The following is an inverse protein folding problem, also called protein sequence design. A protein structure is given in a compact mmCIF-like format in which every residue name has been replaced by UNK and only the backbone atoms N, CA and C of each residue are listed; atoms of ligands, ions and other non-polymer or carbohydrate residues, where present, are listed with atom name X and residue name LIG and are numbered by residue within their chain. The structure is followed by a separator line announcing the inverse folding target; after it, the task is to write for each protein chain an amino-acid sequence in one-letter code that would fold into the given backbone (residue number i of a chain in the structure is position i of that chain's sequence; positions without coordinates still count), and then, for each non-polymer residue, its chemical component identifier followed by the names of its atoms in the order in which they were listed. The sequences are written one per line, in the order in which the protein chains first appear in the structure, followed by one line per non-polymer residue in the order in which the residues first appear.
data_IF_011367853562
#
_entry.id   IF_011367853562
#
_cell.length_a   1.000
_cell.length_b   1.000
_cell.length_c   1.000
_cell.angle_alpha   90.00
_cell.angle_beta   90.00
_cell.angle_gamma   90.00
#
_symmetry.space_group_name_H-M   'P 1'
#
loop_
_entity.id
_entity.type
_entity.pdbx_description
1 polymer ?
#
# COMPACT_ATOMS: atom_id res chain seq x y z
N UNK A 1 28.06 33.21 -9.25
CA UNK A 1 29.21 32.49 -9.84
C UNK A 1 30.41 33.62 -8.84
N UNK A 2 30.62 32.84 -7.56
CA UNK A 2 31.87 33.36 -7.11
C UNK A 2 33.23 32.22 -7.05
N UNK A 3 34.09 32.31 -7.39
CA UNK A 3 35.43 32.19 -8.21
C UNK A 3 36.30 32.12 -6.77
N UNK A 4 36.63 30.74 -6.32
CA UNK A 4 37.01 30.58 -5.13
C UNK A 4 39.18 30.65 -5.60
N UNK A 5 39.38 31.27 -5.85
CA UNK A 5 41.41 31.15 -6.08
C UNK A 5 41.94 30.91 -5.05
N UNK A 6 42.24 29.54 -5.45
CA UNK A 6 42.90 28.94 -4.46
C UNK A 6 44.63 28.94 -4.97
N UNK A 7 45.22 29.98 -3.78
CA UNK A 7 46.45 30.14 -4.12
C UNK A 7 47.28 29.08 -3.34
N UNK A 8 47.95 28.31 -3.99
CA UNK A 8 48.97 26.99 -3.66
C UNK A 8 50.18 27.55 -3.51
N UNK A 9 50.05 27.88 -2.10
CA UNK A 9 51.96 28.19 -1.32
C UNK A 9 52.44 27.01 -2.00
N UNK A 10 53.40 27.36 -2.61
CA UNK A 10 54.96 26.28 -2.83
C UNK A 10 55.78 26.26 -1.72
N UNK A 11 56.00 25.82 -0.40
CA UNK A 11 57.40 25.94 0.14
C UNK A 11 58.16 24.69 -0.08
N UNK A 12 59.53 24.97 0.00
CA UNK A 12 60.59 23.47 -0.50
C UNK A 12 60.38 23.07 0.69
N UNK A 13 59.89 21.80 0.35
CA UNK A 13 60.24 20.87 1.61
C UNK A 13 61.32 20.22 1.33
N UNK A 14 62.69 19.88 2.09
CA UNK A 14 63.29 19.26 2.08
C UNK A 14 62.79 18.06 2.83
N UNK A 15 62.59 17.00 1.81
CA UNK A 15 61.78 15.92 2.42
C UNK A 15 63.22 14.37 2.18
N UNK A 16 63.54 14.30 3.89
CA UNK A 16 64.35 13.16 4.53
C UNK A 16 63.55 11.95 4.03
N UNK A 17 64.58 11.03 3.21
CA UNK A 17 64.23 10.01 2.69
C UNK A 17 63.69 8.59 3.94
N UNK A 18 63.57 9.62 5.29
CA UNK A 18 62.84 8.77 6.46
C UNK A 18 61.16 9.01 6.71
N UNK A 19 60.61 9.86 6.07
CA UNK A 19 59.57 10.11 5.80
C UNK A 19 58.54 9.70 4.42
N UNK A 20 59.36 9.51 3.62
CA UNK A 20 58.66 8.81 2.72
C UNK A 20 58.49 6.99 3.04
N UNK A 21 59.59 6.43 3.95
CA UNK A 21 58.98 5.31 4.72
C UNK A 21 57.41 4.88 5.31
N UNK A 22 57.26 6.13 6.05
CA UNK A 22 56.09 6.57 6.96
C UNK A 22 55.10 6.22 6.21
N UNK A 23 55.01 7.55 5.08
CA UNK A 23 53.77 7.56 4.26
C UNK A 23 53.45 6.51 3.37
N UNK A 24 54.24 5.63 2.81
CA UNK A 24 53.86 4.37 2.30
C UNK A 24 53.47 3.55 3.21
N UNK A 25 54.04 3.31 4.64
CA UNK A 25 53.33 2.70 5.72
C UNK A 25 51.99 3.14 5.84
N UNK A 26 51.68 4.58 5.81
CA UNK A 26 50.19 5.28 6.24
C UNK A 26 49.32 4.74 5.24
N UNK A 27 49.85 5.09 3.71
CA UNK A 27 49.01 4.99 2.60
C UNK A 27 49.22 2.93 2.22
N UNK A 28 49.87 2.03 2.69
CA UNK A 28 48.88 0.78 3.01
C UNK A 28 47.90 0.74 4.11
N UNK A 29 48.33 1.39 5.30
CA UNK A 29 47.42 0.99 6.16
C UNK A 29 46.30 2.08 6.04
N UNK A 30 45.74 2.55 5.38
CA UNK A 30 44.47 3.53 4.76
C UNK A 30 43.87 2.45 3.51
N UNK A 31 44.73 2.18 2.92
CA UNK A 31 44.12 1.14 1.84
C UNK A 31 43.97 -0.33 2.23
N UNK A 32 44.43 -0.89 3.33
CA UNK A 32 43.78 -1.91 4.34
C UNK A 32 42.61 -1.56 5.09
N UNK A 33 42.19 -0.85 5.97
CA UNK A 33 41.28 -0.05 5.80
C UNK A 33 40.00 0.24 5.32
N UNK A 34 40.34 0.84 4.31
CA UNK A 34 39.39 1.07 2.96
C UNK A 34 38.91 -0.40 2.50
N UNK A 35 40.09 -1.06 2.53
CA UNK A 35 39.95 -2.57 1.44
C UNK A 35 38.85 -3.57 2.89
N UNK A 36 39.24 -3.35 4.19
CA UNK A 36 38.29 -3.83 5.12
C UNK A 36 37.17 -3.27 5.36
N UNK A 37 37.28 -1.84 5.12
CA UNK A 37 35.60 -0.92 5.33
C UNK A 37 34.93 -1.48 3.99
N UNK A 38 35.67 -1.43 2.86
CA UNK A 38 34.56 -2.21 1.49
C UNK A 38 34.32 -3.45 1.39
N UNK A 39 34.83 -4.60 2.43
CA UNK A 39 34.56 -5.91 2.96
C UNK A 39 33.39 -5.93 4.16
N UNK A 40 33.32 -5.20 4.46
CA UNK A 40 32.12 -4.96 5.31
C UNK A 40 30.51 -4.21 4.75
N UNK A 41 30.80 -3.36 3.91
CA UNK A 41 29.80 -3.61 3.07
C UNK A 41 29.56 -4.92 2.70
N UNK A 42 28.69 -5.93 3.50
CA UNK A 42 27.80 -6.64 3.31
C UNK A 42 27.39 -6.77 1.71
N UNK A 43 27.14 -6.96 0.96
CA UNK A 43 27.54 -6.97 -0.12
C UNK A 43 25.46 -7.31 -0.37
N UNK A 44 24.68 -7.07 -0.68
CA UNK A 44 23.18 -7.08 -0.31
C UNK A 44 22.48 -8.06 -1.18
N UNK A 45 22.35 -9.43 -0.89
CA UNK A 45 22.25 -10.43 -1.98
C UNK A 45 20.56 -10.34 -2.36
N UNK A 46 20.56 -10.70 -3.34
CA UNK A 46 19.04 -10.65 -3.89
C UNK A 46 17.94 -11.29 -3.32
N UNK A 47 18.50 -12.37 -2.40
CA UNK A 47 18.05 -12.72 -1.46
C UNK A 47 17.63 -12.32 -0.25
N UNK A 48 18.40 -11.41 0.23
CA UNK A 48 17.80 -10.04 1.53
C UNK A 48 17.17 -9.28 1.32
N UNK A 49 16.77 -8.85 -0.53
CA UNK A 49 16.09 -8.14 -0.94
C UNK A 49 14.59 -8.73 -0.59
N UNK A 50 14.74 -9.63 -1.11
CA UNK A 50 13.52 -10.53 -1.31
C UNK A 50 12.62 -10.79 -0.19
N UNK A 51 13.19 -11.09 0.81
CA UNK A 51 12.96 -11.14 2.16
C UNK A 51 12.61 -9.87 2.88
N UNK A 52 13.16 -8.97 2.73
CA UNK A 52 12.86 -7.37 3.24
C UNK A 52 11.47 -6.89 2.32
N UNK A 53 11.24 -7.36 1.51
CA UNK A 53 10.53 -6.72 0.51
C UNK A 53 9.03 -7.43 0.84
N UNK A 54 8.96 -9.27 1.28
CA UNK A 54 8.07 -9.66 1.90
C UNK A 54 8.00 -9.12 3.41
N UNK A 55 8.83 -9.04 3.98
CA UNK A 55 8.62 -8.58 5.33
C UNK A 55 7.83 -7.06 5.39
N UNK A 56 7.93 -5.93 4.81
CA UNK A 56 7.11 -5.05 4.21
C UNK A 56 5.98 -5.36 3.73
N UNK A 57 5.58 -5.83 2.84
CA UNK A 57 4.62 -6.39 2.17
C UNK A 57 3.58 -7.43 3.28
N UNK A 58 3.82 -7.63 4.14
CA UNK A 58 3.37 -8.66 5.32
C UNK A 58 2.75 -7.33 6.19
N UNK A 59 4.06 -6.88 6.37
CA UNK A 59 3.40 -5.68 7.91
C UNK A 59 2.33 -4.63 7.15
N UNK A 60 2.61 -4.22 5.89
CA UNK A 60 1.61 -3.42 5.07
C UNK A 60 0.16 -3.90 5.21
N UNK A 61 0.16 -5.43 4.50
CA UNK A 61 -1.06 -5.94 4.76
C UNK A 61 -2.06 -6.10 6.18
N UNK A 62 -0.89 -6.29 7.02
CA UNK A 62 -1.41 -6.97 8.41
C UNK A 62 -2.05 -5.63 8.96
N UNK A 63 -1.33 -4.11 9.08
CA UNK A 63 -1.62 -3.24 9.45
C UNK A 63 -2.90 -2.58 8.90
N UNK A 64 -2.74 -2.60 7.00
CA UNK A 64 -3.99 -2.09 6.75
C UNK A 64 -5.31 -3.00 7.06
N UNK A 65 -5.23 -4.03 7.10
CA UNK A 65 -6.55 -4.95 7.07
C UNK A 65 -6.80 -4.67 8.85
N UNK A 66 -6.17 -4.45 9.32
CA UNK A 66 -6.40 -4.02 10.76
C UNK A 66 -7.28 -2.51 11.67
N UNK A 67 -6.57 -1.49 10.56
CA UNK A 67 -7.38 -0.32 10.66
C UNK A 67 -8.28 -0.61 10.02
N UNK A 68 -9.10 -1.23 8.63
CA UNK A 68 -9.82 -1.61 7.61
C UNK A 68 -11.03 -2.23 8.31
N UNK A 69 -10.95 -3.13 9.52
CA UNK A 69 -11.53 -3.65 10.07
C UNK A 69 -12.28 -3.65 11.42
N UNK A 70 -11.33 -2.27 11.65
CA UNK A 70 -12.08 -2.04 12.70
C UNK A 70 -13.78 -0.95 12.98
N UNK A 71 -13.98 -1.37 13.34
CA UNK A 71 -15.64 -0.07 13.55
C UNK A 71 -15.14 1.00 12.96
N UNK A 72 -15.81 1.40 12.40
CA UNK A 72 -15.17 3.19 11.17
C UNK A 72 -14.28 3.45 11.10
N UNK A 73 -13.52 1.75 10.57
CA UNK A 73 -12.04 1.81 9.40
C UNK A 73 -12.95 2.48 8.17
N UNK A 74 -13.64 1.64 7.67
CA UNK A 74 -13.90 2.38 6.30
C UNK A 74 -14.73 3.71 6.62
N UNK A 75 -15.81 3.77 7.76
CA UNK A 75 -17.41 4.95 7.12
C UNK A 75 -16.26 6.27 7.81
N UNK A 76 -15.61 6.48 8.77
CA UNK A 76 -15.20 7.56 9.03
C UNK A 76 -13.61 7.98 8.19
N UNK A 77 -13.11 7.12 7.52
CA UNK A 77 -12.11 7.10 6.71
C UNK A 77 -12.32 7.94 5.15
N UNK A 78 -12.38 9.04 5.36
CA UNK A 78 -12.61 10.10 4.23
C UNK A 78 -12.00 8.99 2.90
N UNK A 79 -10.48 9.23 3.01
CA UNK A 79 -10.14 7.91 1.47
C UNK A 79 -11.12 6.65 1.24
N UNK A 80 -11.48 6.27 1.91
CA UNK A 80 -11.79 4.81 1.61
C UNK A 80 -13.43 4.41 1.87
N UNK A 81 -13.46 5.62 2.06
CA UNK A 81 -15.16 5.37 2.77
C UNK A 81 -16.45 5.27 1.38
N UNK A 82 -17.37 3.84 1.79
CA UNK A 82 -17.94 3.41 0.46
C UNK A 82 -19.20 4.79 0.58
N UNK A 83 -19.39 5.50 -0.56
CA UNK A 83 -20.63 6.45 -0.81
C UNK A 83 -21.79 5.39 -1.04
N UNK A 84 -22.53 6.55 -0.95
CA UNK A 84 -24.19 6.00 -2.06
C UNK A 84 -23.42 6.13 -3.51
N UNK A 85 -23.93 4.30 -4.18
CA UNK A 85 -23.19 4.59 -5.58
C UNK A 85 -23.69 6.06 -6.42
N UNK A 86 -22.37 6.41 -6.93
CA UNK A 86 -22.71 7.74 -8.13
C UNK A 86 -24.02 7.95 -9.24
N UNK A 87 -24.04 6.24 -9.83
CA UNK A 87 -24.69 6.07 -10.61
C UNK A 87 -26.75 6.68 -9.70
N UNK A 88 -26.62 6.12 -8.49
CA UNK A 88 -28.05 6.28 -8.22
C UNK A 88 -28.37 7.59 -7.32
N UNK A 89 -27.19 8.52 -7.54
CA UNK A 89 -27.64 9.80 -6.55
C UNK A 89 -28.68 10.83 -7.23
N UNK A 90 -29.30 10.69 -8.51
CA UNK A 90 -30.54 11.01 -8.42
C UNK A 90 -31.74 10.48 -7.81
N UNK A 91 -31.48 9.21 -7.61
CA UNK A 91 -32.40 8.13 -6.79
C UNK A 91 -32.37 8.70 -5.16
N UNK A 92 -30.71 9.04 -4.83
CA UNK A 92 -30.96 9.87 -3.29
C UNK A 92 -31.30 10.86 -2.95
N UNK A 93 -30.53 12.07 -4.10
CA UNK A 93 -31.71 13.40 -4.31
C UNK A 93 -32.93 13.46 -4.13
N UNK A 94 -33.47 12.56 -4.89
CA UNK A 94 -34.69 12.71 -4.39
C UNK A 94 -35.64 11.55 -3.31
N UNK A 95 -34.85 11.13 -2.65
CA UNK A 95 -35.17 10.51 -1.10
C UNK A 95 -35.06 11.35 -0.63
N UNK A 96 -33.93 11.79 -0.24
CA UNK A 96 -33.26 13.29 0.83
C UNK A 96 -34.27 14.08 0.30
N UNK A 97 -35.18 14.65 -1.00
CA UNK A 97 -35.78 15.60 -0.59
C UNK A 97 -37.09 15.28 0.13
N UNK A 98 -37.17 13.68 0.18
CA UNK A 98 -38.95 13.67 1.04
C UNK A 98 -38.68 13.67 2.11
N UNK A 99 -37.83 14.19 2.91
CA UNK A 99 -36.68 13.27 4.69
C UNK A 99 -36.84 12.76 4.86
N UNK A 100 -36.03 11.83 3.84
CA UNK A 100 -35.78 10.45 4.32
C UNK A 100 -34.24 10.44 4.06
N UNK A 101 -32.93 11.16 4.47
CA UNK A 101 -31.68 11.13 4.77
C UNK A 101 -31.34 10.47 5.40
N UNK A 102 -31.94 9.87 6.66
CA UNK A 102 -31.48 9.00 7.97
C UNK A 102 -31.09 7.62 6.84
N UNK A 103 -32.16 7.39 6.36
CA UNK A 103 -32.48 5.86 6.00
C UNK A 103 -31.18 5.83 4.74
N UNK A 104 -31.06 7.14 4.22
CA UNK A 104 -29.78 7.11 3.09
C UNK A 104 -28.15 7.33 4.05
N UNK A 105 -28.12 7.48 5.27
CA UNK A 105 -27.63 7.46 6.08
C UNK A 105 -27.24 5.88 6.69
N UNK A 106 -28.29 5.53 6.87
CA UNK A 106 -28.20 3.75 8.01
C UNK A 106 -27.89 3.09 5.90
N UNK A 107 -28.31 3.55 5.54
CA UNK A 107 -27.91 2.48 3.52
C UNK A 107 -26.31 2.56 3.85
N UNK A 108 -25.38 3.95 4.03
CA UNK A 108 -24.24 4.26 3.72
C UNK A 108 -23.45 3.50 4.55
N UNK A 109 -24.25 3.36 6.14
CA UNK A 109 -23.44 2.95 7.32
C UNK A 109 -22.90 1.22 6.99
N UNK A 110 -24.51 0.74 6.44
CA UNK A 110 -24.48 -0.36 6.18
C UNK A 110 -23.49 -0.82 5.27
N UNK A 111 -23.48 -0.05 4.28
CA UNK A 111 -22.10 -0.92 3.16
C UNK A 111 -20.98 -0.55 3.93
N UNK A 112 -20.28 -0.16 4.66
CA UNK A 112 -19.11 0.47 5.10
C UNK A 112 -18.82 -0.59 6.52
N UNK A 113 -20.11 -1.15 6.70
CA UNK A 113 -20.08 -2.40 8.23
C UNK A 113 -20.00 -3.33 7.49
N UNK A 114 -20.23 -3.89 6.49
CA UNK A 114 -19.49 -5.29 5.53
C UNK A 114 -18.90 -4.76 4.59
N UNK A 115 -17.45 -4.13 4.47
CA UNK A 115 -16.76 -4.09 4.45
C UNK A 115 -15.66 -3.83 5.22
N UNK A 116 -15.95 -3.60 6.39
CA UNK A 116 -15.34 -3.77 7.96
C UNK A 116 -14.87 -5.33 8.36
N UNK A 117 -16.45 -5.87 8.29
CA UNK A 117 -16.08 -7.17 8.23
C UNK A 117 -15.77 -8.15 7.02
N UNK A 118 -15.96 -8.12 6.07
CA UNK A 118 -15.43 -8.96 4.67
C UNK A 118 -13.83 -8.52 4.70
N UNK A 119 -13.05 -7.58 5.26
CA UNK A 119 -11.48 -7.20 5.03
C UNK A 119 -11.05 -8.03 5.63
N UNK A 120 -11.14 -8.64 6.72
CA UNK A 120 -10.15 -9.76 7.47
C UNK A 120 -9.80 -10.98 7.02
N UNK A 121 -11.08 -10.98 5.74
CA UNK A 121 -10.15 -12.58 4.78
C UNK A 121 -9.55 -12.26 3.91
N UNK A 122 -8.80 -10.67 3.45
CA UNK A 122 -7.85 -10.34 3.07
C UNK A 122 -6.46 -11.00 3.15
N UNK A 123 -6.08 -11.25 4.51
CA UNK A 123 -5.30 -11.71 5.19
C UNK A 123 -4.89 -13.02 4.38
N UNK A 124 -4.95 -14.11 4.77
CA UNK A 124 -4.69 -15.36 4.46
C UNK A 124 -4.14 -15.11 3.04
N UNK A 125 -4.87 -14.35 2.30
CA UNK A 125 -4.71 -14.32 0.38
C UNK A 125 -3.52 -13.47 0.79
N UNK A 126 -3.24 -12.76 0.98
CA UNK A 126 -2.14 -11.60 0.64
C UNK A 126 -1.37 -12.41 1.15
N UNK A 127 -1.10 -13.58 2.94
CA UNK A 127 -0.13 -13.71 2.77
C UNK A 127 0.38 -14.96 2.03
N UNK A 128 -0.75 -15.56 1.72
CA UNK A 128 0.09 -16.74 0.38
C UNK A 128 0.91 -16.16 -0.31
N UNK A 129 0.19 -15.31 -1.23
CA UNK A 129 0.83 -14.43 -2.19
C UNK A 129 2.30 -13.96 -2.39
N UNK A 130 2.36 -13.28 -0.96
CA UNK A 130 3.82 -12.80 -0.43
C UNK A 130 4.69 -14.24 -0.68
N UNK A 131 4.32 -15.42 0.29
CA UNK A 131 5.33 -16.27 0.32
C UNK A 131 5.80 -17.04 -0.83
N UNK A 132 4.73 -16.97 -1.65
CA UNK A 132 5.33 -17.49 -2.93
C UNK A 132 5.64 -16.62 -4.28
N UNK A 133 6.01 -15.78 -3.93
CA UNK A 133 6.31 -14.44 -4.65
C UNK A 133 8.25 -15.21 -5.01
N UNK A 134 8.45 -15.06 -6.10
CA UNK A 134 9.90 -15.51 -6.35
C UNK A 134 10.90 -14.03 -6.25
N UNK A 135 12.13 -14.62 -6.30
CA UNK A 135 12.96 -13.51 -6.10
C UNK A 135 13.48 -12.34 -7.22
N UNK A 136 13.09 -13.12 -8.33
CA UNK A 136 13.31 -12.08 -9.57
C UNK A 136 11.93 -11.23 -9.60
N UNK A 137 10.90 -11.27 -9.10
CA UNK A 137 9.55 -10.72 -9.22
C UNK A 137 9.90 -9.62 -8.01
N UNK A 138 10.15 -10.19 -6.34
CA UNK A 138 10.78 -9.30 -5.53
C UNK A 138 11.98 -7.94 -6.11
N UNK A 139 12.91 -8.60 -6.89
CA UNK A 139 13.67 -7.69 -7.06
C UNK A 139 13.38 -6.38 -7.89
N UNK A 140 12.36 -6.86 -9.03
CA UNK A 140 11.76 -5.80 -9.72
C UNK A 140 10.82 -5.01 -8.94
N UNK A 141 10.13 -5.76 -8.22
CA UNK A 141 9.42 -4.43 -7.12
C UNK A 141 9.92 -3.67 -6.05
N UNK A 142 11.36 -4.05 -6.06
CA UNK A 142 12.05 -3.54 -5.36
C UNK A 142 12.52 -1.97 -5.85
N UNK A 143 13.11 -2.41 -7.05
CA UNK A 143 13.60 -1.42 -8.41
C UNK A 143 12.22 -0.57 -8.52
N UNK A 144 11.44 -1.00 -8.43
CA UNK A 144 10.28 -0.08 -8.93
C UNK A 144 9.25 0.79 -8.73
N UNK A 145 8.61 1.50 -9.06
CA UNK A 145 7.62 2.16 -8.47
C UNK A 145 7.28 1.94 -7.18
N UNK A 146 6.87 3.39 -6.64
CA UNK A 146 6.64 3.13 -4.62
C UNK A 146 5.28 2.75 -4.40
N UNK A 147 4.88 1.87 -5.45
CA UNK A 147 3.40 0.97 -5.41
C UNK A 147 3.64 -0.45 -5.96
N UNK A 148 4.60 -0.55 -6.31
CA UNK A 148 5.02 -1.58 -7.48
C UNK A 148 4.70 -3.19 -6.08
N UNK A 149 4.78 -3.24 -5.42
CA UNK A 149 4.76 -4.36 -3.90
C UNK A 149 2.92 -4.21 -4.13
N UNK A 150 2.38 -3.34 -4.21
CA UNK A 150 0.57 -3.17 -3.70
C UNK A 150 0.41 -3.47 -5.79
N UNK A 151 0.99 -3.40 -6.70
CA UNK A 151 0.35 -3.31 -7.71
C UNK A 151 0.64 -4.76 -8.02
N UNK A 152 1.66 -5.28 -7.38
CA UNK A 152 1.57 -7.09 -7.64
C UNK A 152 0.81 -7.60 -6.81
N UNK A 153 0.56 -7.17 -5.67
CA UNK A 153 -0.73 -7.80 -4.93
C UNK A 153 -2.10 -8.07 -5.68
N UNK A 154 -2.04 -6.14 -6.01
CA UNK A 154 -3.41 -6.49 -6.82
C UNK A 154 -3.70 -7.51 -8.00
N UNK A 155 -2.80 -7.57 -8.98
CA UNK A 155 -2.88 -8.65 -10.07
C UNK A 155 -2.94 -9.88 -9.80
N UNK A 156 -2.56 -10.24 -8.72
CA UNK A 156 -2.14 -11.96 -7.93
C UNK A 156 -2.88 -11.97 -6.97
N UNK A 157 -3.96 -11.13 -6.82
CA UNK A 157 -5.44 -11.58 -5.66
C UNK A 157 -6.18 -10.84 -5.61
N UNK A 158 -6.74 -10.04 -6.84
CA UNK A 158 -8.02 -9.26 -6.95
C UNK A 158 -9.21 -10.35 -7.31
N UNK A 159 -9.11 -11.48 -7.85
CA UNK A 159 -10.04 -12.33 -8.15
C UNK A 159 -10.45 -13.17 -7.23
N UNK A 160 -9.43 -13.91 -6.17
CA UNK A 160 -9.64 -14.65 -4.51
C UNK A 160 -9.59 -13.72 -3.95
N UNK A 161 -10.56 -12.34 -3.60
CA UNK A 161 -10.72 -11.21 -2.98
C UNK A 161 -11.71 -11.64 -3.28
N UNK A 162 -12.36 -11.19 -4.53
CA UNK A 162 -13.90 -10.91 -4.89
C UNK A 162 -14.54 -12.10 -4.50
N UNK A 163 -13.79 -13.21 -4.56
CA UNK A 163 -14.51 -14.36 -4.25
C UNK A 163 -14.73 -14.47 -2.61
N UNK A 164 -13.59 -14.50 -1.71
CA UNK A 164 -13.57 -14.10 -0.67
C UNK A 164 -14.69 -13.02 0.42
N UNK A 165 -14.41 -12.06 -0.45
CA UNK A 165 -15.30 -10.84 0.55
C UNK A 165 -16.83 -10.90 0.17
N UNK A 166 -17.49 -11.50 -1.14
CA UNK A 166 -18.96 -11.26 -1.12
C UNK A 166 -19.17 -12.00 -0.59
N UNK A 167 -19.56 -12.94 -0.20
CA UNK A 167 -20.14 -13.87 0.70
C UNK A 167 -20.37 -13.23 1.89
N UNK A 168 -19.21 -12.43 2.75
CA UNK A 168 -19.21 -11.75 4.09
C UNK A 168 -20.14 -10.61 3.70
N UNK A 169 -19.81 -10.05 2.59
CA UNK A 169 -20.55 -8.41 2.10
C UNK A 169 -21.83 -8.47 2.10
N UNK A 170 -22.45 -9.95 1.24
CA UNK A 170 -24.05 -10.21 0.93
C UNK A 170 -24.65 -10.83 2.79
N UNK A 171 -23.64 -11.32 3.10
CA UNK A 171 -24.81 -11.23 4.63
C UNK A 171 -24.38 -10.29 5.37
N UNK A 172 -23.93 -9.47 5.41
CA UNK A 172 -23.92 -8.49 6.77
C UNK A 172 -25.19 -6.93 5.19
N UNK A 173 -24.76 -7.08 4.31
CA UNK A 173 -26.06 -6.24 3.97
C UNK A 173 -27.39 -7.07 3.66
N UNK A 174 -27.38 -8.13 3.73
CA UNK A 174 -28.77 -9.27 3.88
C UNK A 174 -29.40 -9.11 5.87
N UNK A 175 -28.34 -8.68 6.52
CA UNK A 175 -29.01 -8.75 7.92
C UNK A 175 -29.68 -7.37 8.05
N UNK A 176 -29.54 -6.17 7.05
CA UNK A 176 -30.06 -5.32 7.11
C UNK A 176 -31.25 -4.84 6.26
N UNK A 177 -31.30 -6.14 5.12
CA UNK A 177 -32.43 -5.62 4.19
C UNK A 177 -32.05 -5.10 3.19
N UNK A 178 -30.66 -4.20 3.39
CA UNK A 178 -30.56 -3.24 2.00
C UNK A 178 -30.34 -4.37 0.56
N UNK A 179 -29.41 -4.99 0.73
CA UNK A 179 -29.93 -5.63 -1.03
C UNK A 179 -30.84 -5.98 -1.30
N UNK A 180 -32.36 -6.24 -0.66
CA UNK A 180 -33.23 -6.12 -1.56
C UNK A 180 -33.99 -4.99 -1.53
N UNK A 181 -34.13 -3.77 -0.91
CA UNK A 181 -34.09 -2.34 -1.15
C UNK A 181 -33.84 -1.89 -2.18
N UNK A 182 -32.59 -2.04 -1.53
CA UNK A 182 -31.84 -1.84 -3.18
C UNK A 182 -32.03 -1.92 -4.92
N UNK A 183 -32.59 -3.72 -4.29
CA UNK A 183 -32.81 -4.42 -5.91
C UNK A 183 -34.02 -3.84 -6.82
N UNK A 184 -34.81 -3.63 -4.86
CA UNK A 184 -36.49 -3.33 -5.75
C UNK A 184 -36.73 -1.87 -5.89
N UNK A 185 -35.78 -1.33 -5.79
CA UNK A 185 -35.60 0.28 -6.08
C UNK A 185 -35.08 0.66 -7.65
N UNK A 186 -33.40 -0.12 -7.45
CA UNK A 186 -33.23 0.10 -8.60
C UNK A 186 -33.94 -0.23 -10.15
N UNK A 187 -34.73 -1.74 -9.82
CA UNK A 187 -35.47 -2.25 -10.55
C UNK A 187 -36.64 -1.23 -11.27
N UNK A 188 -37.26 -0.69 -9.78
CA UNK A 188 -38.12 0.16 -10.58
C UNK A 188 -37.46 1.97 -11.47
N UNK A 189 -36.53 2.59 -10.80
CA UNK A 189 -35.74 3.16 -11.54
C UNK A 189 -35.43 2.76 -13.05
N UNK A 190 -34.60 1.52 -12.95
CA UNK A 190 -34.25 1.11 -14.49
C UNK A 190 -35.31 0.76 -15.49
N UNK A 191 -36.26 0.40 -15.22
CA UNK A 191 -37.59 0.74 -15.98
C UNK A 191 -38.25 2.55 -16.74
N UNK A 192 -37.42 3.28 -16.13
CA UNK A 192 -37.95 4.90 -16.69
C UNK A 192 -37.16 4.68 -17.64
N UNK A 193 -37.55 5.07 -19.00
CA UNK A 193 -37.34 5.68 -19.89
C UNK A 193 -36.08 6.84 -20.13
N UNK A 194 -35.41 6.56 -20.81
CA UNK A 194 -34.10 7.66 -21.04
C UNK A 194 -33.24 8.02 -19.88
N UNK A 195 -33.20 7.11 -19.04
CA UNK A 195 -32.60 7.22 -17.58
C UNK A 195 -31.30 6.22 -18.04
N UNK A 196 -30.11 6.03 -17.20
CA UNK A 196 -29.10 5.42 -17.69
C UNK A 196 -29.05 4.63 -16.35
N UNK A 197 -29.29 3.50 -16.90
CA UNK A 197 -29.69 2.46 -16.01
C UNK A 197 -28.42 2.01 -15.10
N UNK A 198 -28.73 1.82 -13.54
CA UNK A 198 -27.93 0.92 -12.83
C UNK A 198 -27.44 -0.06 -12.46
N UNK A 199 -26.73 -0.32 -12.25
CA UNK A 199 -26.61 -1.74 -12.02
C UNK A 199 -27.45 -2.37 -10.06
N UNK A 200 -28.29 -2.94 -10.53
CA UNK A 200 -28.55 -3.47 -9.35
C UNK A 200 -27.95 -4.48 -8.11
N UNK A 201 -26.46 -4.72 -8.75
CA UNK A 201 -26.06 -5.46 -7.92
C UNK A 201 -25.01 -4.85 -6.90
N UNK A 202 -25.52 -4.39 -5.87
CA UNK A 202 -25.03 -3.82 -4.21
C UNK A 202 -23.77 -4.76 -4.01
N UNK A 203 -23.58 -5.84 -3.82
CA UNK A 203 -22.51 -6.42 -3.44
C UNK A 203 -21.74 -6.66 -4.08
N UNK A 204 -21.55 -6.25 -5.67
CA UNK A 204 -20.44 -6.14 -6.69
C UNK A 204 -20.05 -4.99 -6.17
N UNK A 205 -21.20 -3.89 -6.06
CA UNK A 205 -20.39 -2.50 -5.38
C UNK A 205 -19.63 -2.31 -4.65
N UNK A 206 -20.31 -2.90 -3.52
CA UNK A 206 -19.57 -2.75 -2.49
C UNK A 206 -18.49 -3.44 -2.10
N UNK A 207 -18.12 -4.97 -2.43
CA UNK A 207 -17.09 -5.87 -2.91
C UNK A 207 -15.72 -4.75 -3.55
N UNK A 208 -15.59 -4.48 -4.70
CA UNK A 208 -15.16 -3.86 -5.68
C UNK A 208 -14.57 -2.70 -4.91
N UNK A 209 -15.68 -1.86 -4.08
CA UNK A 209 -14.82 -0.44 -3.30
C UNK A 209 -14.22 -1.20 -2.43
N UNK A 210 -14.43 -2.24 -1.27
CA UNK A 210 -13.83 -2.58 -0.56
C UNK A 210 -11.89 -3.06 -0.66
N UNK A 211 -12.60 -3.70 -1.47
CA UNK A 211 -11.09 -3.63 -2.60
C UNK A 211 -10.32 -2.83 -2.67
N UNK A 212 -11.08 -1.84 -3.73
CA UNK A 212 -10.29 -0.75 -3.67
C UNK A 212 -9.58 -0.05 -2.75
N UNK A 213 -10.23 0.30 -1.34
CA UNK A 213 -10.27 1.27 -0.20
C UNK A 213 -9.24 0.18 0.51
N UNK A 214 -8.72 -1.28 0.56
CA UNK A 214 -8.02 -1.94 1.08
C UNK A 214 -6.39 -1.46 0.39
N UNK A 215 -6.40 -1.67 -1.03
CA UNK A 215 -5.37 -1.23 -1.89
C UNK A 215 -4.81 -0.08 -1.91
N UNK A 216 -5.97 1.16 -1.72
CA UNK A 216 -5.58 2.40 -1.25
C UNK A 216 -4.84 2.42 0.19
N UNK A 217 -4.82 1.81 0.62
CA UNK A 217 -4.25 1.66 1.98
C UNK A 217 -2.72 0.95 2.08
N UNK A 218 -2.83 0.10 1.16
CA UNK A 218 -1.48 -0.69 1.20
C UNK A 218 -0.60 -0.16 0.43
N UNK A 219 -1.16 0.75 -0.63
CA UNK A 219 0.10 1.32 -1.45
C UNK A 219 0.10 3.08 -0.58
N UNK A 220 -0.61 3.43 0.28
CA UNK A 220 0.39 4.27 1.45
C UNK A 220 0.76 3.53 2.49
N UNK A 221 0.99 2.66 2.37
CA UNK A 221 1.38 2.15 3.64
C UNK A 221 2.95 2.05 2.62
N UNK A 222 3.11 1.40 1.70
CA UNK A 222 4.20 0.93 1.04
C UNK A 222 5.16 2.19 0.51
N UNK A 223 4.67 3.05 0.20
CA UNK A 223 4.68 4.73 0.24
C UNK A 223 5.59 5.20 0.98
N UNK A 224 4.95 5.01 2.07
CA UNK A 224 5.37 5.27 3.52
C UNK A 224 7.07 4.43 3.64
N UNK A 225 7.27 3.58 4.05
CA UNK A 225 7.90 2.90 4.27
C UNK A 225 9.07 3.35 3.21
N UNK A 226 8.91 3.48 1.83
CA UNK A 226 10.02 3.63 1.01
C UNK A 226 10.29 4.87 1.38
N UNK A 227 9.64 5.84 1.90
CA UNK A 227 9.90 7.40 1.53
C UNK A 227 10.47 7.96 3.01
N UNK A 228 9.70 6.88 4.37
CA UNK A 228 10.34 7.34 5.81
C UNK A 228 11.65 6.40 6.51
N UNK A 229 12.27 6.95 6.13
CA UNK A 229 13.48 5.83 7.01
C UNK A 229 12.81 5.38 8.17
N UNK A 230 12.27 6.34 9.22
CA UNK A 230 11.79 6.05 10.65
C UNK A 230 10.77 4.81 10.77
N UNK A 231 9.76 4.70 9.16
CA UNK A 231 9.30 3.51 9.28
C UNK A 231 9.58 2.37 8.57
N UNK A 232 11.11 2.49 8.52
CA UNK A 232 11.87 0.86 8.40
C UNK A 232 12.56 0.43 9.47
N UNK A 233 11.89 -0.45 10.43
CA UNK A 233 12.20 -0.60 11.69
C UNK A 233 12.81 -1.97 11.95
N UNK A 234 12.98 -2.34 10.71
CA UNK A 234 14.27 -3.54 10.76
C UNK A 234 15.52 -3.18 10.07
N UNK A 235 16.53 -3.68 10.32
CA UNK A 235 17.60 -3.72 9.70
C UNK A 235 17.77 -3.89 8.09
N UNK A 236 16.81 -5.13 8.13
CA UNK A 236 16.29 -5.40 6.29
C UNK A 236 16.16 -4.55 5.39
N UNK A 237 15.41 -3.47 6.37
CA UNK A 237 14.47 -2.64 5.66
C UNK A 237 15.14 -1.33 5.31
N UNK A 238 15.94 -1.07 6.35
CA UNK A 238 17.26 0.35 6.28
C UNK A 238 18.37 -0.44 5.26
N UNK A 239 18.52 -1.76 4.86
CA UNK A 239 19.60 -2.03 3.89
C UNK A 239 19.02 -1.77 2.58
N UNK A 240 17.66 -1.80 2.64
CA UNK A 240 16.95 -2.07 0.88
C UNK A 240 16.41 -1.07 0.65
N UNK A 241 16.07 -0.07 1.51
CA UNK A 241 14.86 1.41 1.22
C UNK A 241 15.95 2.42 1.83
N UNK A 242 17.35 2.46 2.43
CA UNK A 242 18.06 3.47 2.66
C UNK A 242 18.94 3.86 2.30
N UNK A 243 18.82 3.77 0.71
CA UNK A 243 19.94 4.18 -0.32
C UNK A 243 19.12 5.43 -1.03
#
# INVERSE_FOLDING_TARGET
MKLILIIALVLPISIHAQNWKNLKKAAKKVNKELKNTSKQVKEFSESDAAAALKETLNRGVEKGVDILSLENGFYTNSNVKIPFPPEANTVYNKVKKMGMEKELDKAVLSMNRAAEDAVVSAKPIFIKTIKNMNINDAIKIVKGANTAGTDYLYENTNSDLIEAFKPNIKSSLDKVDATKHWKKVMSIYNKIPFVKKINPDLELYVTEKTISGLFYILAEEEKEIRKNPQKRTTDLLKKVFGN
#
